data_IF_099865985678
#
_entry.id   IF_099865985678
#
_cell.length_a   1.000
_cell.length_b   1.000
_cell.length_c   1.000
_cell.angle_alpha   90.00
_cell.angle_beta   90.00
_cell.angle_gamma   90.00
#
_symmetry.space_group_name_H-M   'P 1'
#
loop_
_entity.id
_entity.type
_entity.pdbx_description
1 polymer ?
#
# COMPACT_ATOMS: atom_id res chain seq x y z
N UNK A 1 15.47 2.98 -15.25
CA UNK A 1 14.76 1.72 -14.79
C UNK A 1 12.89 2.51 -15.07
N UNK A 2 12.35 1.59 -15.82
CA UNK A 2 10.87 2.00 -15.67
C UNK A 2 10.34 2.05 -14.36
N UNK A 3 9.39 3.05 -13.78
CA UNK A 3 9.03 3.16 -12.49
C UNK A 3 7.54 1.96 -12.43
N UNK A 4 7.81 1.09 -11.63
CA UNK A 4 6.73 0.59 -11.98
C UNK A 4 5.76 0.58 -10.07
N UNK A 5 4.69 0.69 -10.65
CA UNK A 5 3.72 1.00 -9.50
C UNK A 5 2.07 0.56 -10.05
N UNK A 6 1.55 0.48 -8.44
CA UNK A 6 0.00 0.22 -8.66
C UNK A 6 -0.76 1.48 -9.00
N UNK A 7 -1.31 1.79 -9.44
CA UNK A 7 -3.01 2.45 -9.74
C UNK A 7 -4.07 2.08 -8.70
N UNK A 8 -4.33 2.74 -7.87
CA UNK A 8 -5.43 2.56 -6.94
C UNK A 8 -6.39 4.05 -6.91
N UNK A 9 -7.56 3.35 -7.62
CA UNK A 9 -9.14 4.00 -7.57
C UNK A 9 -10.21 3.63 -6.21
N UNK A 10 -9.97 4.68 -5.23
CA UNK A 10 -11.10 4.95 -4.17
C UNK A 10 -11.94 5.17 -4.63
N UNK A 11 -13.04 4.34 -4.89
CA UNK A 11 -14.50 4.83 -5.32
C UNK A 11 -15.67 5.18 -4.79
N UNK A 12 -15.16 5.50 -3.43
CA UNK A 12 -15.70 6.01 -2.13
C UNK A 12 -15.65 7.70 -1.80
N UNK A 13 -14.54 8.30 -2.72
CA UNK A 13 -14.47 9.42 -2.64
C UNK A 13 -13.60 10.00 -4.43
N UNK A 14 -13.71 8.79 -5.16
CA UNK A 14 -13.46 9.04 -6.45
C UNK A 14 -11.50 9.12 -6.64
N UNK A 15 -11.28 9.50 -5.59
CA UNK A 15 -9.76 9.35 -6.13
C UNK A 15 -8.70 8.08 -6.13
N UNK A 16 -7.83 8.86 -7.23
CA UNK A 16 -6.43 7.96 -7.65
C UNK A 16 -5.29 8.46 -6.83
N UNK A 17 -4.33 7.19 -6.52
CA UNK A 17 -2.90 6.75 -6.40
C UNK A 17 -2.85 6.22 -6.84
N UNK A 18 -1.16 6.35 -6.87
CA UNK A 18 0.19 5.33 -7.34
C UNK A 18 0.84 5.29 -6.15
N UNK A 19 0.95 4.00 -6.09
CA UNK A 19 1.81 3.19 -4.83
C UNK A 19 2.89 2.72 -5.78
N UNK A 20 4.44 2.76 -5.47
CA UNK A 20 5.22 2.21 -6.01
C UNK A 20 5.49 0.51 -5.61
N UNK A 21 5.93 -0.28 -6.54
CA UNK A 21 6.12 -1.37 -6.53
C UNK A 21 7.58 -1.57 -6.39
N UNK A 22 8.27 -2.35 -5.27
CA UNK A 22 9.46 -2.26 -4.89
C UNK A 22 9.48 -3.86 -4.67
N UNK A 23 11.13 -4.80 -4.92
CA UNK A 23 10.63 -5.91 -4.52
C UNK A 23 9.24 -6.87 -4.80
N UNK A 24 8.96 -6.81 -5.90
CA UNK A 24 7.13 -7.21 -5.97
C UNK A 24 6.17 -7.25 -4.64
N UNK A 25 6.06 -6.32 -3.93
CA UNK A 25 5.29 -5.44 -2.80
C UNK A 25 5.26 -4.24 -3.18
N UNK A 26 4.12 -3.67 -2.04
CA UNK A 26 4.06 -2.42 -2.28
C UNK A 26 4.46 -1.79 -0.50
N UNK A 27 4.54 -1.19 -0.60
CA UNK A 27 4.88 -0.25 1.25
C UNK A 27 3.03 0.00 1.58
N UNK A 28 2.70 -1.01 2.68
CA UNK A 28 1.36 -0.76 3.54
C UNK A 28 1.49 0.56 4.15
N UNK A 29 2.38 0.91 4.23
CA UNK A 29 2.27 2.82 4.67
C UNK A 29 1.90 3.57 3.63
N UNK A 30 2.05 3.31 2.30
CA UNK A 30 1.09 4.36 1.26
C UNK A 30 -0.43 3.97 1.40
N UNK A 31 -0.45 3.17 2.00
CA UNK A 31 -2.29 2.96 1.49
C UNK A 31 -2.89 3.89 2.98
N UNK A 32 -1.86 4.76 3.84
CA UNK A 32 -2.35 5.72 4.48
C UNK A 32 -2.93 6.65 4.13
N UNK A 33 -2.30 7.12 2.76
CA UNK A 33 -2.51 8.56 1.98
C UNK A 33 -3.96 8.39 1.80
N UNK A 34 -4.70 7.12 1.66
CA UNK A 34 -6.13 6.90 0.90
C UNK A 34 -7.05 7.40 2.05
N UNK A 35 -7.79 8.25 2.21
CA UNK A 35 -8.72 8.38 3.20
C UNK A 35 -9.84 9.12 3.10
N UNK A 36 -10.87 9.01 3.39
CA UNK A 36 -12.73 9.23 2.93
C UNK A 36 -12.54 10.31 3.85
N UNK A 37 -12.17 10.53 4.79
CA UNK A 37 -11.94 12.31 5.58
C UNK A 37 -10.50 13.16 5.97
N UNK A 38 -10.27 14.32 5.33
CA UNK A 38 -9.10 14.81 5.75
C UNK A 38 -8.46 14.42 7.17
N UNK A 39 -9.32 13.76 8.06
CA UNK A 39 -8.95 13.62 9.48
C UNK A 39 -8.35 12.58 9.79
N UNK A 40 -9.29 11.69 9.02
CA UNK A 40 -9.04 9.91 9.01
C UNK A 40 -7.43 9.79 9.26
N UNK A 41 -6.82 8.72 10.06
CA UNK A 41 -5.98 7.99 9.47
C UNK A 41 -5.33 7.40 8.52
N UNK A 42 -6.28 6.83 7.51
CA UNK A 42 -5.90 6.27 6.43
C UNK A 42 -6.38 5.30 6.26
N UNK A 43 -6.25 4.15 4.95
CA UNK A 43 -6.34 2.82 4.65
C UNK A 43 -5.12 1.75 5.84
N UNK A 44 -5.50 0.91 6.17
CA UNK A 44 -4.65 0.06 6.75
C UNK A 44 -5.23 -1.06 5.85
N UNK A 45 -3.89 -2.71 5.57
CA UNK A 45 -4.04 -3.84 5.08
C UNK A 45 -4.54 -4.59 6.68
N UNK A 46 -5.36 -5.32 5.96
CA UNK A 46 -6.31 -6.47 6.99
C UNK A 46 -5.68 -7.96 6.47
N UNK A 47 -4.31 -8.05 7.14
CA UNK A 47 -3.41 -9.50 6.74
C UNK A 47 -3.76 -10.16 8.14
N UNK A 48 -4.42 -11.21 8.65
CA UNK A 48 -4.59 -12.06 9.62
C UNK A 48 -3.29 -12.69 9.90
N UNK A 49 -2.11 -12.49 10.91
CA UNK A 49 -1.01 -12.80 10.74
C UNK A 49 -0.08 -13.08 10.19
N UNK A 50 0.03 -11.63 9.09
CA UNK A 50 1.00 -11.24 8.11
C UNK A 50 1.23 -12.09 6.82
N UNK A 51 0.22 -12.75 6.96
CA UNK A 51 0.40 -14.37 5.75
C UNK A 51 0.97 -13.89 4.54
N UNK A 52 0.40 -12.45 3.97
CA UNK A 52 0.47 -11.30 2.57
C UNK A 52 1.38 -10.63 3.06
N UNK A 53 2.15 -10.35 4.11
CA UNK A 53 2.98 -9.09 4.75
C UNK A 53 4.08 -9.35 4.58
N UNK A 54 5.36 -8.90 3.82
CA UNK A 54 6.93 -9.23 3.42
C UNK A 54 7.06 -8.28 5.01
N UNK A 55 7.55 -8.83 5.73
CA UNK A 55 8.06 -8.22 7.37
C UNK A 55 9.50 -7.25 7.00
N UNK A 56 10.55 -8.07 6.47
CA UNK A 56 11.50 -7.55 6.01
C UNK A 56 12.30 -8.00 4.82
N UNK A 57 13.19 -7.24 4.48
CA UNK A 57 13.80 -7.22 3.39
C UNK A 57 14.99 -8.18 3.80
N UNK A 58 15.23 -9.59 3.56
CA UNK A 58 16.42 -10.70 4.29
C UNK A 58 17.09 -11.20 3.11
N UNK A 59 18.47 -11.40 3.23
CA UNK A 59 19.55 -11.86 2.58
C UNK A 59 19.47 -13.69 3.41
N UNK A 60 19.03 -13.56 4.46
CA UNK A 60 18.91 -14.99 5.59
C UNK A 60 17.75 -15.27 5.45
N UNK A 61 18.21 -17.21 5.27
CA UNK A 61 16.29 -17.89 5.31
C UNK A 61 17.32 -18.75 6.73
#
# INVERSE_FOLDING_TARGET
>A
MEQNYLTITDHRTGKTYQVKIENDTINAMDLRQIKVKDDDFGMMTYDPGFKNTASCKSNIT
#
